data_IF_546686731214
#
_entry.id   IF_546686731214
#
_cell.length_a   1.000
_cell.length_b   1.000
_cell.length_c   1.000
_cell.angle_alpha   90.00
_cell.angle_beta   90.00
_cell.angle_gamma   90.00
#
_symmetry.space_group_name_H-M   'P 1'
#
loop_
_entity.id
_entity.type
_entity.pdbx_description
1 polymer ?
#
# COMPACT_ATOMS: atom_id res chain seq x y z
N UNK A 1 1.22 27.12 -2.26
CA UNK A 1 2.57 25.90 -1.82
C UNK A 1 3.51 25.92 -3.44
N UNK A 2 2.74 25.83 -4.59
CA UNK A 2 3.40 25.83 -5.66
C UNK A 2 4.04 27.19 -6.02
N UNK A 3 3.51 28.37 -5.79
CA UNK A 3 4.43 29.44 -6.01
C UNK A 3 5.24 29.73 -5.07
N UNK A 4 5.30 29.06 -3.62
CA UNK A 4 6.30 29.62 -2.64
C UNK A 4 7.36 28.48 -3.23
N UNK A 5 7.37 26.84 -3.44
CA UNK A 5 8.64 26.53 -4.34
C UNK A 5 9.19 26.74 -5.10
N UNK A 6 8.58 27.79 -6.14
CA UNK A 6 9.11 28.20 -6.93
C UNK A 6 10.00 29.56 -6.38
N UNK A 7 9.37 30.34 -5.82
CA UNK A 7 10.21 31.54 -4.95
C UNK A 7 11.32 31.13 -4.41
N UNK A 8 11.36 29.77 -3.80
CA UNK A 8 12.70 29.37 -2.80
C UNK A 8 13.45 28.79 -4.27
N UNK A 9 13.10 28.10 -4.97
CA UNK A 9 13.61 27.59 -6.10
C UNK A 9 14.56 29.21 -6.87
N UNK A 10 13.71 30.08 -7.10
CA UNK A 10 14.31 31.41 -7.59
C UNK A 10 15.16 31.70 -6.77
N UNK A 11 15.06 31.56 -4.96
CA UNK A 11 16.68 32.37 -4.45
C UNK A 11 17.50 31.45 -4.59
N UNK A 12 17.66 30.22 -4.41
CA UNK A 12 18.57 29.61 -4.45
C UNK A 12 19.25 29.32 -5.59
N UNK A 13 18.59 29.57 -6.76
CA UNK A 13 19.16 30.31 -8.21
C UNK A 13 20.39 31.31 -7.85
N UNK A 14 19.48 32.35 -7.60
CA UNK A 14 20.19 33.60 -7.30
C UNK A 14 21.05 33.83 -6.41
N UNK A 15 20.77 33.21 -5.49
CA UNK A 15 22.00 33.54 -3.97
C UNK A 15 23.15 32.19 -4.34
N UNK A 16 23.27 31.23 -4.82
CA UNK A 16 24.03 30.51 -5.16
C UNK A 16 25.00 30.39 -6.45
N UNK A 17 25.59 31.41 -7.10
CA UNK A 17 25.84 31.59 -8.07
C UNK A 17 27.12 30.73 -8.19
N UNK A 18 27.23 30.00 -9.19
CA UNK A 18 27.92 28.61 -9.69
C UNK A 18 28.39 27.88 -8.76
N UNK A 19 27.51 27.38 -8.28
CA UNK A 19 27.19 25.96 -7.32
C UNK A 19 26.17 25.13 -7.87
N UNK A 20 26.59 23.55 -7.84
CA UNK A 20 25.82 22.95 -8.82
C UNK A 20 24.54 22.97 -8.27
N UNK A 21 24.40 23.61 -7.04
CA UNK A 21 23.04 23.61 -6.77
C UNK A 21 22.07 24.89 -7.33
N UNK A 22 22.47 25.77 -7.82
CA UNK A 22 22.00 26.73 -8.46
C UNK A 22 21.40 26.10 -9.92
N UNK A 23 22.22 25.46 -10.88
CA UNK A 23 22.02 24.79 -12.15
C UNK A 23 21.13 23.83 -11.56
N UNK A 24 20.78 23.14 -10.60
CA UNK A 24 20.23 21.66 -10.16
C UNK A 24 18.51 23.09 -9.92
N UNK A 25 18.83 23.88 -9.27
CA UNK A 25 17.47 24.76 -8.74
C UNK A 25 16.85 25.22 -10.14
N UNK A 26 17.47 25.56 -11.39
CA UNK A 26 17.35 26.51 -12.64
C UNK A 26 16.96 25.27 -13.43
N UNK A 27 16.98 24.21 -13.47
CA UNK A 27 16.55 22.73 -14.01
C UNK A 27 14.78 22.31 -13.51
N UNK A 28 15.06 22.84 -12.16
CA UNK A 28 13.89 22.52 -11.61
C UNK A 28 12.83 23.30 -11.72
N UNK A 29 13.01 24.19 -11.80
CA UNK A 29 12.30 25.88 -12.36
C UNK A 29 11.86 25.18 -14.41
N UNK A 30 12.47 25.20 -14.81
CA UNK A 30 12.22 25.20 -15.84
C UNK A 30 11.10 23.78 -16.52
N UNK A 31 11.10 22.92 -15.46
CA UNK A 31 10.63 21.33 -15.72
C UNK A 31 9.24 22.07 -14.89
N UNK A 32 9.46 22.62 -13.69
CA UNK A 32 7.82 22.91 -13.30
C UNK A 32 7.06 23.60 -14.12
N UNK A 33 7.47 25.08 -14.63
CA UNK A 33 7.15 25.61 -15.41
C UNK A 33 7.05 25.05 -16.72
N UNK A 34 6.47 23.66 -17.07
CA UNK A 34 6.49 23.10 -18.06
C UNK A 34 4.69 22.62 -17.68
N UNK A 35 3.88 22.56 -18.93
CA UNK A 35 3.04 21.78 -19.34
C UNK A 35 2.88 20.12 -19.46
N UNK A 36 3.84 19.34 -18.95
CA UNK A 36 4.07 18.10 -19.04
C UNK A 36 4.38 18.13 -17.07
N UNK A 37 4.78 18.88 -16.96
CA UNK A 37 4.64 18.94 -15.01
C UNK A 37 3.34 18.91 -14.57
N UNK A 38 2.90 20.54 -14.67
CA UNK A 38 1.66 20.68 -14.53
C UNK A 38 0.29 19.94 -14.77
N UNK A 39 0.33 19.00 -15.81
CA UNK A 39 -0.61 18.19 -15.97
C UNK A 39 -0.34 16.73 -15.33
N UNK A 40 1.48 16.56 -15.14
CA UNK A 40 1.32 15.29 -14.95
C UNK A 40 1.12 15.52 -12.94
N UNK A 41 1.46 16.52 -12.77
CA UNK A 41 0.67 16.51 -11.02
C UNK A 41 -1.11 16.84 -10.83
N UNK A 42 -1.67 17.20 -11.67
CA UNK A 42 -3.20 17.43 -11.93
C UNK A 42 -3.41 15.62 -12.01
N UNK A 43 -2.94 14.96 -12.67
CA UNK A 43 -3.50 13.56 -13.28
C UNK A 43 -2.76 13.01 -11.93
N UNK A 44 -1.82 13.22 -11.15
CA UNK A 44 -1.72 12.31 -9.69
C UNK A 44 -2.26 13.11 -8.61
N UNK A 45 -2.54 13.58 -8.39
CA UNK A 45 -3.53 14.63 -7.58
C UNK A 45 -4.81 13.45 -7.64
N UNK A 46 -5.33 13.78 -8.91
CA UNK A 46 -6.76 13.01 -8.80
C UNK A 46 -6.54 11.35 -8.80
N UNK A 47 -5.34 10.84 -8.89
CA UNK A 47 -5.09 9.33 -9.05
C UNK A 47 -4.94 9.08 -7.56
N UNK A 48 -4.61 9.99 -6.80
CA UNK A 48 -4.31 9.51 -5.19
C UNK A 48 -5.07 10.07 -4.71
N UNK A 49 -6.06 11.08 -4.92
CA UNK A 49 -7.59 11.38 -4.59
C UNK A 49 -8.53 10.01 -4.71
N UNK A 50 -8.35 9.17 -5.77
CA UNK A 50 -9.42 8.10 -6.15
C UNK A 50 -9.10 6.94 -5.29
N UNK A 51 -7.25 6.89 -4.44
CA UNK A 51 -6.37 5.73 -4.11
C UNK A 51 -6.63 5.87 -2.58
N UNK A 52 -7.08 7.02 -2.27
CA UNK A 52 -6.70 7.37 -0.91
C UNK A 52 -7.51 6.76 0.51
N UNK A 53 -8.72 6.82 0.25
CA UNK A 53 -9.46 5.87 1.01
C UNK A 53 -9.55 4.41 0.94
N UNK A 54 -8.73 3.58 -0.37
CA UNK A 54 -8.60 2.44 -0.15
C UNK A 54 -6.92 2.35 0.24
N UNK A 55 -5.72 3.27 0.06
CA UNK A 55 -4.73 3.09 0.84
C UNK A 55 -5.12 3.47 2.21
N UNK A 56 -5.79 4.43 2.98
CA UNK A 56 -5.85 3.78 4.04
C UNK A 56 -6.61 3.08 4.78
N UNK A 57 -7.39 2.37 4.01
CA UNK A 57 -8.32 1.16 4.36
C UNK A 57 -7.52 -0.34 5.15
N UNK A 58 -6.40 -0.19 3.44
CA UNK A 58 -5.99 -1.27 3.62
C UNK A 58 -4.39 -1.19 4.67
N UNK A 59 -4.39 -0.07 5.37
CA UNK A 59 -3.30 0.45 6.12
C UNK A 59 -4.04 0.32 7.83
N UNK A 60 -5.51 0.04 7.90
CA UNK A 60 -5.69 -0.23 9.65
C UNK A 60 -5.20 -1.30 9.85
N UNK A 61 -5.14 -1.09 11.58
CA UNK A 61 -4.31 -2.27 12.18
C UNK A 61 -6.29 -2.86 12.37
N UNK A 62 -6.92 -2.58 12.20
CA UNK A 62 -8.47 -3.34 12.24
C UNK A 62 -9.13 -3.30 11.00
N UNK A 63 -8.45 -4.05 9.95
CA UNK A 63 -9.04 -4.05 8.71
C UNK A 63 -10.12 -5.02 8.68
N UNK A 64 -11.50 -4.66 8.00
CA UNK A 64 -12.46 -5.15 7.65
C UNK A 64 -12.04 -5.22 6.18
N UNK A 65 -11.74 -6.88 5.96
CA UNK A 65 -11.82 -6.96 4.73
C UNK A 65 -13.02 -6.64 3.73
N UNK A 66 -13.81 -7.31 4.10
CA UNK A 66 -15.16 -6.70 3.19
C UNK A 66 -15.24 -5.33 2.66
N UNK A 67 -15.06 -4.34 3.75
CA UNK A 67 -15.21 -3.11 3.35
C UNK A 67 -13.82 -2.57 2.60
N UNK A 68 -12.53 -3.22 2.64
CA UNK A 68 -11.42 -3.18 1.88
C UNK A 68 -11.94 -3.27 0.38
N UNK A 69 -12.17 -4.86 0.16
CA UNK A 69 -12.38 -5.29 -1.28
C UNK A 69 -13.78 -4.27 -1.78
N UNK A 70 -14.71 -4.52 -0.89
CA UNK A 70 -15.71 -3.31 -1.76
C UNK A 70 -14.71 -1.63 -2.20
N UNK A 71 -13.82 -1.53 -1.48
CA UNK A 71 -12.94 -0.07 -1.59
C UNK A 71 -12.16 -0.15 -3.10
N UNK A 72 -11.80 -1.44 -3.06
CA UNK A 72 -11.06 -2.15 -4.19
C UNK A 72 -11.70 -1.72 -5.62
N UNK A 73 -13.21 -2.52 -5.80
CA UNK A 73 -13.88 -2.16 -6.80
C UNK A 73 -14.40 -0.85 -6.86
N UNK A 74 -14.92 -0.25 -5.48
CA UNK A 74 -15.24 1.13 -5.74
C UNK A 74 -13.68 2.05 -7.05
N UNK A 75 -12.73 1.37 -5.88
CA UNK A 75 -11.45 2.46 -6.53
C UNK A 75 -11.25 2.09 -7.99
N UNK A 76 -11.41 1.08 -8.18
CA UNK A 76 -11.58 0.29 -10.11
C UNK A 76 -12.25 0.76 -11.05
N UNK A 77 -13.39 0.93 -9.74
CA UNK A 77 -14.91 2.03 -10.93
C UNK A 77 -14.15 3.23 -11.45
N UNK A 78 -13.95 4.01 -10.44
CA UNK A 78 -13.67 5.42 -10.68
C UNK A 78 -12.62 5.92 -11.15
N UNK A 79 -11.80 4.83 -10.98
CA UNK A 79 -10.71 4.78 -12.25
C UNK A 79 -10.57 4.75 -13.64
N UNK A 80 -11.81 3.60 -13.66
CA UNK A 80 -12.49 3.77 -15.29
C UNK A 80 -13.26 4.79 -15.62
N UNK A 81 -14.15 4.95 -14.46
CA UNK A 81 -15.01 6.40 -15.11
C UNK A 81 -13.77 7.72 -15.60
N UNK A 82 -12.74 7.96 -14.50
CA UNK A 82 -11.71 8.94 -15.10
C UNK A 82 -11.33 8.46 -16.26
N UNK A 83 -10.67 7.26 -16.96
CA UNK A 83 -10.12 6.91 -17.85
C UNK A 83 -11.31 7.44 -19.14
N UNK A 84 -12.73 7.21 -19.26
CA UNK A 84 -13.54 7.53 -20.12
C UNK A 84 -13.86 8.81 -20.12
N UNK A 85 -14.08 9.71 -19.38
CA UNK A 85 -15.02 10.90 -19.37
C UNK A 85 -13.94 12.11 -19.01
N UNK A 86 -13.01 12.00 -17.65
CA UNK A 86 -12.64 13.14 -16.94
C UNK A 86 -11.48 13.79 -17.99
N UNK A 87 -10.87 13.33 -19.09
CA UNK A 87 -9.76 13.76 -20.17
C UNK A 87 -10.30 15.39 -20.13
N UNK A 88 -11.11 15.74 -20.37
CA UNK A 88 -11.62 17.19 -20.81
C UNK A 88 -11.84 18.10 -19.65
N UNK A 89 -12.73 18.07 -18.79
CA UNK A 89 -12.09 18.27 -17.22
C UNK A 89 -10.57 18.29 -16.53
N UNK A 90 -9.73 17.36 -16.54
CA UNK A 90 -8.79 17.57 -16.26
C UNK A 90 -7.67 18.58 -17.23
N UNK A 91 -7.64 18.55 -18.85
CA UNK A 91 -7.24 19.71 -19.54
C UNK A 91 -7.73 21.06 -19.29
N UNK A 92 -8.80 21.77 -18.83
CA UNK A 92 -9.45 22.85 -18.40
C UNK A 92 -8.79 23.05 -17.82
N UNK A 93 -8.76 22.20 -16.20
CA UNK A 93 -8.40 22.60 -15.23
C UNK A 93 -6.70 22.88 -15.06
N UNK A 94 -6.03 21.99 -16.11
CA UNK A 94 -4.33 22.35 -16.03
C UNK A 94 -4.28 23.68 -17.19
N UNK A 95 -5.24 23.94 -18.57
CA UNK A 95 -4.95 25.15 -18.94
C UNK A 95 -5.48 26.36 -17.90
N UNK A 96 -6.65 26.31 -17.22
CA UNK A 96 -6.51 27.59 -16.11
C UNK A 96 -5.42 27.50 -15.15
N UNK A 97 -5.19 26.60 -14.69
CA UNK A 97 -3.50 26.66 -13.73
C UNK A 97 -2.45 27.43 -14.88
N UNK A 98 -2.45 27.15 -16.10
CA UNK A 98 -0.87 27.25 -16.67
C UNK A 98 -1.62 28.91 -17.12
N UNK A 99 -2.63 29.05 -17.28
CA UNK A 99 -2.80 30.70 -17.44
C UNK A 99 -2.59 31.48 -16.50
N UNK A 100 -2.89 30.63 -14.80
CA UNK A 100 -2.65 31.56 -13.52
C UNK A 100 -1.04 32.15 -13.43
N UNK A 101 0.02 30.85 -13.95
CA UNK A 101 1.06 30.75 -13.72
C UNK A 101 2.12 31.42 -15.40
N UNK A 102 1.38 31.67 -15.94
CA UNK A 102 1.75 32.21 -17.67
C UNK A 102 2.58 31.16 -18.24
N UNK A 103 2.24 30.33 -17.95
CA UNK A 103 2.75 28.79 -18.64
C UNK A 103 2.41 28.52 -19.90
N UNK A 104 3.01 28.40 -20.94
CA UNK A 104 2.64 27.75 -22.61
C UNK A 104 1.88 26.66 -22.77
N UNK A 105 0.36 26.63 -22.72
CA UNK A 105 -0.08 25.34 -22.95
C UNK A 105 0.29 25.13 -24.34
N UNK A 106 0.67 23.86 -24.88
CA UNK A 106 0.30 23.76 -26.15
C UNK A 106 -0.37 23.32 -26.80
N UNK A 107 -0.51 23.62 -28.54
CA UNK A 107 -1.53 23.47 -29.15
C UNK A 107 -1.64 21.80 -29.79
N UNK A 108 -3.14 21.13 -29.27
CA UNK A 108 -3.31 20.10 -29.25
C UNK A 108 -2.95 19.53 -30.73
N UNK A 109 -3.52 20.14 -31.72
CA UNK A 109 -3.20 19.75 -33.33
C UNK A 109 -1.73 19.88 -33.55
N UNK A 110 -0.95 20.64 -32.88
CA UNK A 110 0.42 20.42 -33.62
C UNK A 110 1.12 18.80 -33.10
N UNK A 111 2.12 19.06 -33.67
CA UNK A 111 3.51 18.03 -33.68
C UNK A 111 3.89 18.20 -32.53
N UNK A 112 3.90 17.32 -31.45
CA UNK A 112 4.53 17.01 -30.54
C UNK A 112 6.43 16.87 -30.27
N UNK A 113 7.21 17.93 -30.01
CA UNK A 113 8.20 17.71 -29.40
C UNK A 113 8.81 17.46 -28.43
N UNK A 114 9.59 16.16 -28.22
CA UNK A 114 10.43 15.96 -26.79
C UNK A 114 11.32 16.74 -26.28
N UNK A 115 11.33 17.67 -25.24
CA UNK A 115 12.64 17.90 -24.57
C UNK A 115 13.52 16.97 -24.59
N UNK A 116 14.56 17.78 -24.99
CA UNK A 116 15.82 17.00 -25.06
C UNK A 116 16.27 16.20 -25.96
N UNK A 117 15.04 15.89 -26.68
CA UNK A 117 15.72 14.68 -27.73
C UNK A 117 16.05 15.15 -29.11
N UNK A 118 16.58 14.52 -30.00
CA UNK A 118 16.88 15.02 -31.70
C UNK A 118 15.67 14.10 -32.38
N UNK A 119 14.76 15.25 -32.92
CA UNK A 119 13.72 15.35 -33.61
C UNK A 119 13.58 14.28 -34.89
N UNK A 120 14.68 13.72 -35.19
CA UNK A 120 15.14 12.96 -36.65
C UNK A 120 14.75 11.42 -36.13
N UNK A 121 14.49 11.15 -34.81
CA UNK A 121 13.47 9.55 -34.25
C UNK A 121 12.53 9.75 -33.62
N UNK A 122 11.68 10.92 -33.31
CA UNK A 122 10.12 10.86 -33.35
C UNK A 122 9.48 10.67 -34.35
N UNK A 123 8.43 9.70 -33.85
CA UNK A 123 7.26 9.39 -34.21
C UNK A 123 6.33 10.67 -34.71
N UNK A 124 5.85 10.96 -36.03
CA UNK A 124 5.02 12.24 -35.93
C UNK A 124 3.64 11.73 -35.55
N UNK A 125 3.67 12.43 -33.97
CA UNK A 125 2.64 12.17 -33.31
C UNK A 125 1.81 13.96 -33.03
N UNK A 126 0.82 13.88 -32.68
CA UNK A 126 0.38 15.06 -32.44
C UNK A 126 0.26 14.91 -31.00
N UNK A 127 0.39 16.50 -30.08
CA UNK A 127 0.10 16.42 -28.37
C UNK A 127 -0.74 15.89 -27.83
N UNK A 128 -2.23 15.95 -28.54
CA UNK A 128 -3.19 15.12 -28.30
C UNK A 128 -3.01 14.17 -28.37
N UNK A 129 -2.50 13.65 -28.87
CA UNK A 129 -2.08 11.79 -28.71
C UNK A 129 -1.54 11.16 -27.77
N UNK A 130 -0.15 12.38 -27.46
CA UNK A 130 0.41 12.13 -26.54
C UNK A 130 -0.01 12.27 -24.97
N UNK A 131 -0.54 13.58 -24.97
CA UNK A 131 -0.94 13.99 -23.37
C UNK A 131 -2.18 12.75 -23.37
N UNK A 132 -2.95 12.30 -24.38
CA UNK A 132 -4.20 11.73 -23.80
C UNK A 132 -3.70 10.17 -24.02
N UNK A 133 -3.32 9.52 -24.94
CA UNK A 133 -3.14 8.41 -25.10
C UNK A 133 -1.76 8.05 -24.41
N UNK A 134 -0.49 8.47 -24.91
CA UNK A 134 0.54 7.92 -23.86
C UNK A 134 0.83 8.41 -22.64
N UNK A 135 0.37 9.36 -21.71
CA UNK A 135 0.36 9.81 -21.07
C UNK A 135 -1.17 9.44 -19.84
N UNK A 136 -2.18 9.90 -20.54
CA UNK A 136 -3.35 10.21 -19.46
C UNK A 136 -3.79 8.40 -19.41
N UNK A 137 -3.80 8.00 -20.58
CA UNK A 137 -4.72 6.37 -20.75
C UNK A 137 -3.75 5.64 -20.19
N UNK A 138 -2.56 5.19 -20.15
CA UNK A 138 -1.61 4.71 -20.06
C UNK A 138 -1.28 4.50 -18.47
N UNK A 139 -1.39 6.10 -17.73
CA UNK A 139 -1.29 6.09 -16.54
C UNK A 139 -2.24 5.20 -15.67
N UNK A 140 -3.23 5.68 -15.81
CA UNK A 140 -4.56 5.23 -15.81
C UNK A 140 -4.49 3.61 -15.39
N UNK A 141 -4.44 2.70 -17.04
CA UNK A 141 -4.77 1.59 -17.37
C UNK A 141 -3.21 0.90 -16.48
N UNK A 142 -2.16 1.77 -16.09
CA UNK A 142 -1.13 0.70 -15.14
C UNK A 142 -1.61 0.74 -14.14
N UNK A 143 -2.33 1.67 -13.45
CA UNK A 143 -2.88 1.78 -11.94
C UNK A 143 -4.18 0.32 -12.09
N UNK A 144 -5.18 0.51 -12.52
CA UNK A 144 -5.85 -0.59 -13.30
C UNK A 144 -5.32 -1.98 -12.96
N UNK A 145 -4.23 -1.86 -14.00
CA UNK A 145 -3.85 -3.16 -14.55
C UNK A 145 -2.50 -3.69 -12.77
N UNK A 146 -2.26 -3.02 -11.91
CA UNK A 146 -1.53 -3.07 -10.64
C UNK A 146 -2.62 -3.34 -9.78
N UNK A 147 -3.67 -2.96 -9.73
CA UNK A 147 -4.96 -3.26 -8.85
C UNK A 147 -5.77 -4.88 -9.13
N UNK A 148 -5.56 -4.66 -10.34
CA UNK A 148 -6.27 -5.95 -11.24
C UNK A 148 -5.11 -7.32 -10.79
N UNK A 149 -3.74 -7.14 -10.56
CA UNK A 149 -2.65 -7.92 -10.46
C UNK A 149 -2.74 -8.47 -9.00
N UNK A 150 -3.00 -7.37 -8.33
CA UNK A 150 -2.79 -7.32 -6.06
C UNK A 150 -3.94 -8.02 -5.67
N UNK A 151 -5.41 -7.53 -6.37
CA UNK A 151 -6.58 -8.29 -6.02
C UNK A 151 -7.61 -8.53 -7.36
N UNK A 152 -6.83 -9.93 -8.08
CA UNK A 152 -7.24 -10.64 -8.80
C UNK A 152 -8.81 -11.36 -8.42
N UNK A 153 -9.29 -12.05 -9.00
CA UNK A 153 -10.41 -12.52 -8.57
C UNK A 153 -10.21 -14.08 -7.68
N UNK A 154 -9.50 -14.57 -8.12
CA UNK A 154 -9.02 -15.53 -7.01
C UNK A 154 -8.51 -15.19 -5.68
N UNK A 155 -7.98 -13.90 -5.46
CA UNK A 155 -7.55 -13.52 -4.64
C UNK A 155 -8.68 -12.72 -3.70
N UNK A 156 -9.32 -12.42 -4.44
CA UNK A 156 -10.73 -11.64 -3.96
C UNK A 156 -11.87 -12.61 -3.14
N UNK A 157 -12.10 -13.89 -3.56
CA UNK A 157 -12.50 -15.17 -3.87
C UNK A 157 -12.08 -15.46 -2.48
N UNK A 158 -10.37 -15.83 -1.98
CA UNK A 158 -9.77 -16.54 -1.11
C UNK A 158 -10.48 -15.22 0.27
N UNK A 159 -10.02 -14.14 0.39
CA UNK A 159 -10.43 -12.72 0.70
C UNK A 159 -11.83 -12.86 1.46
N UNK A 160 -12.89 -12.91 0.74
CA UNK A 160 -14.22 -13.54 0.65
C UNK A 160 -14.96 -14.51 1.97
N UNK A 161 -13.82 -15.57 1.93
CA UNK A 161 -13.62 -16.99 2.23
C UNK A 161 -13.21 -16.50 3.58
N UNK A 162 -11.98 -15.57 4.07
CA UNK A 162 -11.79 -15.66 5.33
C UNK A 162 -12.91 -14.29 6.21
N UNK A 163 -13.21 -13.97 5.12
CA UNK A 163 -14.35 -12.84 5.69
C UNK A 163 -15.45 -13.63 6.77
N UNK A 164 -15.88 -14.95 6.27
CA UNK A 164 -16.82 -15.98 6.90
C UNK A 164 -16.11 -16.01 8.63
N UNK A 165 -15.15 -15.80 8.89
CA UNK A 165 -14.47 -16.36 10.17
C UNK A 165 -14.61 -15.07 10.73
N UNK A 166 -15.38 -13.79 10.34
CA UNK A 166 -15.13 -12.25 11.22
C UNK A 166 -16.17 -12.69 12.74
N UNK A 167 -16.05 -12.01 13.73
CA UNK A 167 -16.70 -12.96 15.02
C UNK A 167 -17.55 -11.41 14.75
N UNK A 168 -17.88 -10.32 14.66
CA UNK A 168 -18.31 -9.04 14.25
C UNK A 168 -19.49 -9.19 14.20
N UNK A 169 -21.07 -8.78 14.71
CA UNK A 169 -22.37 -8.98 14.82
C UNK A 169 -23.14 -10.33 14.80
N UNK A 170 -22.09 -11.29 15.60
CA UNK A 170 -22.67 -12.44 16.59
C UNK A 170 -21.80 -13.62 14.84
N UNK A 171 -20.80 -13.04 14.49
CA UNK A 171 -20.52 -14.29 13.07
C UNK A 171 -21.80 -13.81 11.71
N UNK A 172 -22.21 -12.94 11.36
CA UNK A 172 -23.44 -12.63 10.42
C UNK A 172 -22.69 -13.15 9.04
N UNK A 173 -21.09 -12.68 8.83
CA UNK A 173 -20.74 -13.22 7.38
C UNK A 173 -20.41 -14.76 7.21
N UNK A 174 -20.64 -15.65 8.56
CA UNK A 174 -20.36 -17.05 8.23
C UNK A 174 -21.23 -17.45 7.04
N UNK A 175 -20.57 -18.36 6.63
CA UNK A 175 -20.65 -19.38 5.59
C UNK A 175 -19.94 -20.32 5.44
N UNK A 176 -20.69 -21.57 5.82
CA UNK A 176 -19.91 -23.13 5.96
C UNK A 176 -19.36 -23.79 4.57
N UNK A 177 -20.04 -23.41 3.64
CA UNK A 177 -19.52 -23.78 2.20
C UNK A 177 -18.20 -22.66 1.58
N UNK A 178 -18.28 -21.25 1.99
CA UNK A 178 -17.15 -20.83 1.39
C UNK A 178 -15.82 -21.01 2.57
N UNK A 179 -15.68 -21.78 3.56
CA UNK A 179 -14.97 -21.89 4.90
C UNK A 179 -14.07 -23.08 4.18
N UNK A 180 -14.82 -24.38 3.84
CA UNK A 180 -14.81 -25.73 2.98
C UNK A 180 -14.11 -25.03 1.94
N UNK A 181 -14.51 -24.49 0.73
CA UNK A 181 -13.92 -23.83 -0.04
C UNK A 181 -12.59 -22.76 -0.18
N UNK A 182 -12.09 -22.45 1.14
CA UNK A 182 -10.91 -21.78 1.64
C UNK A 182 -10.05 -22.90 1.78
N UNK A 183 -10.73 -24.12 2.94
CA UNK A 183 -9.47 -25.34 3.46
C UNK A 183 -8.84 -25.30 1.83
N UNK A 184 -10.03 -25.95 0.93
CA UNK A 184 -9.54 -26.68 -0.39
C UNK A 184 -8.69 -26.04 -1.44
N UNK A 185 -8.48 -24.90 -0.75
CA UNK A 185 -7.39 -23.96 -2.01
C UNK A 185 -5.77 -24.46 -1.19
N UNK A 186 -5.81 -25.14 0.15
CA UNK A 186 -4.59 -25.54 1.04
C UNK A 186 -4.57 -26.63 0.66
N UNK A 187 -3.78 -27.97 -0.30
CA UNK A 187 -4.57 -29.79 -0.40
C UNK A 187 -2.99 -29.75 0.79
N UNK A 188 -2.18 -29.17 0.60
CA UNK A 188 -0.95 -29.86 1.34
C UNK A 188 -1.86 -29.78 2.66
N UNK A 189 -2.37 -28.78 3.34
CA UNK A 189 -2.76 -28.65 4.72
C UNK A 189 -3.72 -29.50 5.27
N UNK A 190 -4.44 -29.66 4.49
CA UNK A 190 -5.76 -30.46 4.30
C UNK A 190 -6.25 -31.94 3.53
N UNK A 191 -6.30 -32.59 3.93
CA UNK A 191 -6.51 -33.70 3.27
C UNK A 191 -8.14 -34.25 2.94
N UNK A 192 -8.83 -34.93 1.90
CA UNK A 192 -9.85 -35.41 2.10
C UNK A 192 -10.90 -35.43 3.10
N UNK A 193 -9.81 -36.30 4.44
CA UNK A 193 -10.58 -36.57 5.34
C UNK A 193 -10.70 -35.25 6.27
N UNK A 194 -9.26 -34.65 6.22
CA UNK A 194 -9.62 -33.55 6.91
C UNK A 194 -10.89 -32.66 6.34
N UNK A 195 -11.59 -32.40 5.52
CA UNK A 195 -12.50 -31.92 4.63
C UNK A 195 -13.65 -32.34 5.18
N UNK A 196 -14.16 -33.35 5.25
CA UNK A 196 -14.82 -33.57 6.04
C UNK A 196 -15.19 -33.52 7.59
N UNK A 197 -13.80 -33.97 8.40
CA UNK A 197 -13.99 -33.82 9.21
C UNK A 197 -14.43 -32.05 10.02
N UNK A 198 -13.36 -31.18 9.09
CA UNK A 198 -14.03 -29.60 9.35
C UNK A 198 -15.29 -29.23 9.03
N UNK A 199 -15.94 -30.01 8.13
CA UNK A 199 -17.15 -29.44 7.64
C UNK A 199 -18.02 -29.84 8.96
N UNK A 200 -18.20 -30.96 9.64
CA UNK A 200 -18.72 -31.52 10.97
C UNK A 200 -18.09 -30.84 12.41
N UNK A 201 -16.72 -30.28 12.06
CA UNK A 201 -16.32 -29.37 13.56
C UNK A 201 -16.46 -27.74 12.82
N UNK A 202 -16.69 -27.15 11.92
CA UNK A 202 -17.34 -26.18 11.46
C UNK A 202 -19.15 -25.73 11.85
N UNK A 203 -19.56 -26.58 11.60
CA UNK A 203 -20.84 -26.78 12.18
C UNK A 203 -21.62 -27.00 13.91
N UNK A 204 -20.53 -27.41 14.40
CA UNK A 204 -20.12 -27.28 15.93
C UNK A 204 -19.53 -26.59 16.32
N UNK A 205 -18.34 -25.52 15.79
CA UNK A 205 -18.07 -24.44 16.11
C UNK A 205 -19.03 -23.38 16.08
N UNK A 206 -19.67 -22.94 15.19
CA UNK A 206 -20.67 -21.75 14.99
C UNK A 206 -21.34 -21.79 16.30
N UNK A 207 -22.26 -22.72 16.11
CA UNK A 207 -23.19 -22.97 17.76
C UNK A 207 -22.50 -22.25 18.64
N UNK A 208 -21.39 -23.44 18.99
CA UNK A 208 -20.44 -23.17 20.40
C UNK A 208 -19.90 -21.36 20.28
N UNK A 209 -19.47 -20.93 19.25
CA UNK A 209 -18.88 -19.56 19.43
C UNK A 209 -19.95 -18.84 19.56
N UNK A 210 -21.40 -18.58 18.90
CA UNK A 210 -22.76 -17.52 18.83
C UNK A 210 -22.96 -17.78 20.25
N UNK A 211 -22.98 -19.40 21.14
CA UNK A 211 -23.64 -19.53 22.21
C UNK A 211 -22.75 -18.60 23.90
N UNK A 212 -21.77 -18.41 23.01
CA UNK A 212 -20.78 -17.71 24.11
C UNK A 212 -20.23 -16.43 24.16
N UNK A 213 -20.97 -15.46 25.35
CA UNK A 213 -20.64 -14.14 25.38
C UNK A 213 -19.25 -13.54 25.33
N UNK A 214 -18.40 -14.11 25.43
CA UNK A 214 -16.84 -14.06 25.35
C UNK A 214 -16.68 -13.79 23.93
N UNK A 215 -16.98 -14.58 23.04
CA UNK A 215 -16.92 -14.70 21.66
C UNK A 215 -17.77 -13.69 20.48
N UNK A 216 -18.73 -13.59 21.15
CA UNK A 216 -19.47 -12.55 20.19
C UNK A 216 -19.75 -11.25 20.31
N UNK A 217 -18.72 -10.59 21.50
CA UNK A 217 -17.95 -9.60 21.79
C UNK A 217 -16.97 -8.88 20.85
N UNK A 218 -16.48 -10.13 20.09
CA UNK A 218 -15.18 -9.79 19.63
C UNK A 218 -15.76 -9.07 18.29
N UNK A 219 -14.25 -8.68 17.60
CA UNK A 219 -14.57 -7.62 16.58
C UNK A 219 -13.81 -7.49 15.48
N UNK A 220 -12.51 -8.64 15.68
CA UNK A 220 -11.38 -9.02 14.83
C UNK A 220 -10.99 -10.64 14.77
N UNK A 221 -10.62 -10.87 13.92
CA UNK A 221 -9.96 -12.32 13.67
C UNK A 221 -8.87 -12.40 14.42
N UNK A 222 -8.20 -11.66 14.71
CA UNK A 222 -6.59 -11.56 15.52
C UNK A 222 -7.47 -11.40 17.01
N UNK A 223 -8.25 -11.10 17.73
CA UNK A 223 -8.96 -11.13 18.80
C UNK A 223 -9.35 -12.73 19.16
N UNK A 224 -10.68 -13.15 18.19
CA UNK A 224 -11.13 -14.13 17.96
C UNK A 224 -9.75 -15.31 18.27
N UNK A 225 -8.76 -15.46 17.48
CA UNK A 225 -7.35 -16.17 17.71
C UNK A 225 -6.82 -16.33 19.10
N UNK A 226 -6.55 -15.35 19.53
CA UNK A 226 -6.37 -15.27 21.09
C UNK A 226 -7.27 -15.79 22.17
N UNK A 227 -8.43 -15.27 22.16
CA UNK A 227 -9.36 -16.25 22.64
C UNK A 227 -9.79 -16.91 22.50
N UNK A 228 -9.54 -17.26 21.36
CA UNK A 228 -9.83 -19.33 21.23
C UNK A 228 -8.19 -20.18 22.00
N UNK A 229 -7.28 -19.50 21.48
CA UNK A 229 -6.04 -20.14 22.97
C UNK A 229 -6.60 -20.29 24.28
N UNK A 230 -6.83 -19.12 24.54
CA UNK A 230 -6.80 -18.67 25.86
C UNK A 230 -7.86 -19.44 26.33
N UNK A 231 -9.41 -20.34 26.04
CA UNK A 231 -10.57 -20.45 26.32
C UNK A 231 -10.21 -22.43 26.02
N UNK A 232 -8.72 -22.62 25.30
CA UNK A 232 -8.11 -23.95 24.90
C UNK A 232 -9.66 -24.52 23.84
N UNK A 233 -10.19 -23.47 22.99
CA UNK A 233 -10.81 -24.29 21.79
C UNK A 233 -10.37 -24.21 20.39
N UNK A 234 -8.94 -24.01 20.55
CA UNK A 234 -7.97 -24.14 19.55
C UNK A 234 -7.84 -26.03 19.75
N UNK A 235 -7.83 -26.40 20.56
CA UNK A 235 -7.81 -28.00 21.02
C UNK A 235 -8.67 -28.61 20.51
N UNK A 236 -10.20 -28.28 20.80
CA UNK A 236 -11.62 -28.33 20.53
C UNK A 236 -11.49 -28.83 19.15
N UNK A 237 -11.41 -27.58 18.55
CA UNK A 237 -11.26 -27.09 16.93
C UNK A 237 -10.15 -26.73 16.33
N UNK A 238 -9.31 -28.14 16.06
CA UNK A 238 -8.33 -27.82 15.10
C UNK A 238 -8.18 -27.54 14.02
N UNK A 239 -8.92 -27.95 13.59
CA UNK A 239 -9.05 -27.78 11.71
C UNK A 239 -9.49 -26.15 11.62
N UNK A 240 -10.42 -25.49 12.79
CA UNK A 240 -10.72 -24.40 12.22
C UNK A 240 -9.62 -23.48 12.76
N UNK A 241 -9.02 -23.77 13.84
CA UNK A 241 -7.99 -23.06 14.54
C UNK A 241 -7.20 -22.81 13.34
N UNK A 242 -6.44 -23.99 12.54
CA UNK A 242 -5.97 -23.42 11.20
C UNK A 242 -6.58 -22.99 10.16
N UNK A 243 -7.67 -22.93 10.07
CA UNK A 243 -8.13 -21.87 8.90
C UNK A 243 -7.92 -20.68 9.62
N UNK A 244 -8.19 -20.03 10.74
CA UNK A 244 -7.82 -18.84 11.14
C UNK A 244 -6.69 -18.36 11.47
N UNK A 245 -5.27 -19.43 11.71
CA UNK A 245 -3.86 -19.30 11.59
C UNK A 245 -3.85 -18.88 10.13
N UNK A 246 -4.51 -19.20 9.22
CA UNK A 246 -4.25 -18.96 7.69
C UNK A 246 -4.80 -17.87 7.16
N UNK A 247 -6.00 -17.29 7.65
CA UNK A 247 -6.37 -16.06 7.47
C UNK A 247 -5.21 -14.79 7.94
N UNK A 248 -4.93 -15.09 9.23
CA UNK A 248 -4.13 -14.40 9.67
C UNK A 248 -2.79 -13.97 9.08
N UNK A 249 -2.41 -15.39 8.23
CA UNK A 249 -0.82 -14.85 7.28
C UNK A 249 -0.89 -14.72 6.28
N UNK A 250 -2.10 -14.41 5.47
CA UNK A 250 -2.25 -13.59 4.74
C UNK A 250 -2.11 -12.09 4.19
N UNK A 251 -1.18 -12.04 3.39
CA UNK A 251 -0.20 -10.46 2.73
C UNK A 251 -1.45 -9.77 3.28
N UNK A 252 -2.79 -9.69 2.86
CA UNK A 252 -4.11 -8.39 3.39
C UNK A 252 -3.51 -8.18 4.41
N UNK A 253 -3.26 -8.81 5.12
CA UNK A 253 -3.12 -8.25 6.98
C UNK A 253 -1.41 -7.97 7.01
N UNK A 254 -0.72 -7.58 5.78
CA UNK A 254 0.83 -7.49 6.36
C UNK A 254 1.29 -6.09 6.03
N UNK A 255 0.26 -5.25 5.76
CA UNK A 255 0.96 -3.57 5.94
C UNK A 255 1.89 -3.24 6.63
N UNK A 256 2.40 -4.43 7.56
CA UNK A 256 3.76 -4.42 8.56
C UNK A 256 5.17 -4.65 7.94
N UNK A 257 4.57 -5.70 6.85
CA UNK A 257 5.54 -6.09 5.78
C UNK A 257 6.15 -4.88 4.84
N UNK A 258 5.35 -4.45 4.09
CA UNK A 258 5.74 -2.96 3.36
C UNK A 258 6.36 -2.08 3.90
N UNK A 259 6.24 -1.94 5.49
CA UNK A 259 6.74 -0.78 6.65
C UNK A 259 7.84 -0.80 6.23
N UNK A 260 8.23 -2.33 6.81
CA UNK A 260 9.35 -2.70 6.59
C UNK A 260 10.49 -2.64 5.80
N UNK A 261 10.05 -2.53 4.89
CA UNK A 261 10.66 -2.39 3.43
C UNK A 261 10.81 -0.96 3.09
N UNK A 262 9.96 -0.10 3.30
CA UNK A 262 10.44 1.55 3.31
C UNK A 262 11.26 1.62 4.25
N UNK A 263 11.21 1.28 5.50
CA UNK A 263 11.94 1.59 6.77
C UNK A 263 13.29 0.88 5.96
N UNK A 264 13.79 -0.46 5.40
CA UNK A 264 14.60 -0.34 5.05
C UNK A 264 15.35 0.46 3.97
N UNK A 265 14.46 1.15 2.85
CA UNK A 265 15.07 2.06 2.25
C UNK A 265 15.68 2.84 3.08
N UNK A 266 14.95 3.88 4.17
CA UNK A 266 15.53 4.38 4.84
C UNK A 266 16.59 4.27 5.71
N UNK A 267 16.34 3.70 5.93
CA UNK A 267 18.24 2.55 6.80
C UNK A 267 19.64 2.38 5.83
N UNK A 268 19.25 1.79 4.70
CA UNK A 268 19.91 1.91 3.58
C UNK A 268 19.98 3.01 3.00
N UNK A 269 20.17 4.29 3.28
CA UNK A 269 20.30 5.24 2.68
C UNK A 269 21.87 5.20 1.37
N UNK A 270 21.85 6.22 0.33
CA UNK A 270 22.83 5.78 -0.63
C UNK A 270 24.30 6.15 0.00
N UNK A 271 24.82 6.73 1.04
CA UNK A 271 25.87 6.56 2.08
C UNK A 271 26.23 5.14 3.08
N UNK A 272 25.24 4.17 3.26
CA UNK A 272 25.26 3.17 4.09
C UNK A 272 24.78 1.73 3.49
N UNK A 273 25.22 2.12 2.21
CA UNK A 273 24.58 0.98 0.83
C UNK A 273 25.11 -0.48 1.27
N UNK A 274 26.33 -0.34 1.88
CA UNK A 274 27.42 -1.73 2.41
C UNK A 274 26.92 -1.65 4.11
N UNK A 275 26.06 -2.30 4.34
CA UNK A 275 25.88 -2.66 5.87
C UNK A 275 25.65 -4.24 5.64
N UNK A 276 26.38 -4.99 6.81
CA UNK A 276 25.58 -6.62 7.16
C UNK A 276 24.74 -6.85 7.41
N UNK A 277 23.79 -8.08 6.86
CA UNK A 277 22.38 -8.80 7.11
C UNK A 277 22.49 -8.18 8.62
N UNK A 278 23.31 -9.04 9.57
CA UNK A 278 23.16 -8.61 10.90
C UNK A 278 22.64 -7.48 11.63
N UNK A 279 23.79 -6.69 11.31
CA UNK A 279 23.38 -4.83 11.79
C UNK A 279 22.18 -3.94 10.93
N UNK A 280 21.69 -4.86 10.09
CA UNK A 280 20.44 -4.34 9.08
C UNK A 280 19.26 -4.31 10.17
N UNK A 281 19.49 -6.02 10.60
CA UNK A 281 18.07 -6.81 11.35
C UNK A 281 18.19 -5.78 12.37
N UNK A 282 19.21 -5.69 13.41
CA UNK A 282 19.68 -4.77 14.54
C UNK A 282 18.78 -3.71 14.57
N UNK A 283 18.74 -2.95 13.04
CA UNK A 283 18.54 -1.25 13.11
C UNK A 283 17.15 -1.36 12.69
N UNK A 284 16.76 -2.24 12.44
CA UNK A 284 15.53 -2.27 11.20
C UNK A 284 14.28 -2.68 12.70
N UNK A 285 14.65 -3.55 13.58
CA UNK A 285 13.49 -4.21 14.82
C UNK A 285 13.80 -2.71 15.18
N UNK A 286 14.38 -2.08 16.31
CA UNK A 286 13.72 -0.98 17.06
C UNK A 286 12.85 0.25 16.19
N UNK A 287 13.17 -0.11 14.78
CA UNK A 287 12.01 1.39 13.70
C UNK A 287 10.88 0.84 13.37
N UNK A 288 10.69 -0.64 13.34
CA UNK A 288 9.70 -1.35 13.23
C UNK A 288 9.15 -1.34 14.09
N UNK A 289 9.52 -1.28 15.22
CA UNK A 289 9.09 -1.67 16.81
C UNK A 289 9.09 -0.83 17.56
N UNK A 290 8.86 0.27 17.27
CA UNK A 290 9.11 1.90 17.72
C UNK A 290 8.48 1.80 18.88
N UNK A 291 6.86 1.50 19.41
CA UNK A 291 6.58 1.06 20.33
C UNK A 291 6.94 0.20 21.74
N UNK A 292 7.29 -0.52 21.12
CA UNK A 292 8.28 -1.43 21.93
C UNK A 292 9.44 -1.01 22.27
N UNK A 293 10.30 -0.59 21.35
CA UNK A 293 11.64 0.34 21.72
C UNK A 293 11.29 1.28 22.81
N UNK A 294 10.13 2.13 22.59
CA UNK A 294 10.23 3.42 23.07
C UNK A 294 9.41 2.89 24.94
N UNK A 295 9.10 1.37 25.19
CA UNK A 295 9.20 1.04 26.79
C UNK A 295 10.42 0.62 27.09
N UNK A 296 11.32 0.82 26.15
CA UNK A 296 12.99 0.13 27.12
C UNK A 296 13.47 1.42 27.09
N UNK A 297 13.74 1.55 28.80
CA UNK A 297 14.38 3.22 29.90
C UNK A 297 15.68 2.97 28.95
N UNK A 298 15.88 4.55 28.96
CA UNK A 298 17.71 4.32 28.52
C UNK A 298 18.76 3.97 29.77
N UNK A 299 18.41 3.43 30.89
CA UNK A 299 18.77 3.29 31.48
C UNK A 299 19.48 2.06 31.46
N UNK A 300 18.49 1.19 31.07
CA UNK A 300 18.62 -0.68 30.96
C UNK A 300 19.89 -0.26 29.24
N UNK A 301 19.55 -0.03 28.79
CA UNK A 301 20.63 0.67 27.22
C UNK A 301 21.64 0.41 27.94
N UNK A 302 21.97 1.82 28.90
CA UNK A 302 23.10 2.35 29.02
C UNK A 302 23.92 1.04 30.17
N UNK A 303 22.98 0.19 30.71
CA UNK A 303 23.87 -0.48 31.62
C UNK A 303 24.17 -1.60 30.56
N UNK A 304 23.40 -2.56 29.82
CA UNK A 304 23.69 -3.02 29.10
C UNK A 304 25.12 -2.99 28.01
N UNK A 305 25.52 -1.64 27.35
CA UNK A 305 26.11 -1.39 26.61
C UNK A 305 27.44 -0.92 27.36
N UNK A 306 27.59 -0.49 28.81
CA UNK A 306 28.54 -0.90 29.89
C UNK A 306 29.21 -2.03 29.80
N UNK A 307 28.07 -3.05 30.25
CA UNK A 307 28.44 -4.52 29.96
C UNK A 307 28.82 -5.63 28.77
N UNK A 308 28.99 -4.53 28.05
CA UNK A 308 29.45 -5.16 26.45
C UNK A 308 31.12 -5.13 26.28
N UNK A 309 31.29 -3.36 27.03
CA UNK A 309 32.69 -3.02 26.79
C UNK A 309 33.85 -3.85 27.40
N UNK A 310 33.37 -4.84 28.43
CA UNK A 310 34.32 -5.83 29.20
C UNK A 310 34.26 -6.68 27.73
N UNK A 311 33.88 -6.96 27.13
CA UNK A 311 34.67 -7.35 25.94
C UNK A 311 35.22 -6.92 24.55
N UNK A 312 35.21 -5.74 24.61
CA UNK A 312 35.87 -4.66 23.35
C UNK A 312 37.27 -4.78 23.61
N UNK A 313 37.66 -5.29 25.46
CA UNK A 313 39.34 -5.02 25.71
C UNK A 313 40.63 -6.41 24.69
N UNK A 314 39.69 -7.48 23.94
CA UNK A 314 40.50 -8.26 23.59
C UNK A 314 40.08 -8.44 21.95
N UNK A 315 40.02 -7.20 21.46
CA UNK A 315 40.62 -7.43 19.92
C UNK A 315 41.25 -6.17 19.31
#
# INVERSE_FOLDING_TARGET
MYASVLEVLEIVKEECIHDQQSVEAGVLINAMESFDFVLTLHLMIDILGITNELSQALQRKDQDIINAMKLVQVSKQRLQMMRENEWVPLLEEVSRFCNVFEIEVPNMDSKFKPRGRSVRKCKEITNFHHYRVDLFYAVIDMQLQELNNRFSESNTKLLLCVTCLNPSNMFSAYDKGKLIRLAELYPADFSMIDLVSLEHQLSTYIVDMRTSEEFTSLTSIAALAKQMVKDKKNVVYPLVYKLIIFALALPVATATVERAFSTMKIIKHRLRSKMGDAWLNDCLVPYIEKEVFDSVPNEVIMQHYQKMQSRMQSL
#
